data_IF_242425249440
#
_entry.id   IF_242425249440
#
_cell.length_a   1.000
_cell.length_b   1.000
_cell.length_c   1.000
_cell.angle_alpha   90.00
_cell.angle_beta   90.00
_cell.angle_gamma   90.00
#
_symmetry.space_group_name_H-M   'P 1'
#
loop_
_entity.id
_entity.type
_entity.pdbx_description
1 polymer ?
#
# COMPACT_ATOMS: atom_id res chain seq x y z
N UNK A 1 10.36 29.88 -13.96
CA UNK A 1 11.27 28.62 -14.34
C UNK A 1 10.35 27.55 -13.07
N UNK A 2 9.36 26.81 -13.85
CA UNK A 2 8.68 25.98 -13.11
C UNK A 2 9.58 24.30 -13.43
N UNK A 3 10.22 24.25 -12.41
CA UNK A 3 11.16 22.69 -11.90
C UNK A 3 9.95 21.85 -11.52
N UNK A 4 9.58 20.98 -12.72
CA UNK A 4 8.42 19.81 -12.36
C UNK A 4 9.58 18.90 -11.86
N UNK A 5 8.82 18.33 -10.96
CA UNK A 5 9.97 17.15 -10.36
C UNK A 5 9.14 16.18 -11.05
N UNK A 6 9.89 15.23 -12.01
CA UNK A 6 9.81 14.20 -12.64
C UNK A 6 9.79 12.97 -11.24
N UNK A 7 8.05 12.41 -10.69
CA UNK A 7 8.34 11.42 -10.03
C UNK A 7 9.22 9.91 -10.54
N UNK A 8 10.35 10.03 -9.62
CA UNK A 8 11.51 9.16 -10.66
C UNK A 8 10.65 7.53 -10.84
N UNK A 9 10.67 7.28 -12.08
CA UNK A 9 9.83 6.21 -12.15
C UNK A 9 10.37 4.93 -11.24
N UNK A 10 9.24 4.20 -10.78
CA UNK A 10 9.69 3.32 -9.35
C UNK A 10 10.05 1.77 -10.20
N UNK A 11 11.12 1.78 -8.98
CA UNK A 11 12.20 0.48 -9.62
C UNK A 11 11.49 -0.66 -9.73
N UNK A 12 11.78 -1.61 -10.52
CA UNK A 12 10.55 -3.11 -10.69
C UNK A 12 11.28 -3.59 -9.35
N UNK A 13 10.10 -4.28 -8.37
CA UNK A 13 10.63 -4.99 -7.39
C UNK A 13 10.91 -6.28 -8.06
N UNK A 14 10.53 -6.91 -9.08
CA UNK A 14 10.94 -7.99 -9.66
C UNK A 14 12.72 -8.11 -10.11
N UNK A 15 12.83 -6.88 -11.15
CA UNK A 15 13.77 -7.07 -11.65
C UNK A 15 15.00 -5.95 -10.94
N UNK A 16 14.60 -5.12 -10.20
CA UNK A 16 15.65 -4.50 -9.11
C UNK A 16 16.05 -3.51 -10.26
N UNK A 17 17.56 -3.38 -10.44
CA UNK A 17 18.17 -2.19 -10.86
C UNK A 17 18.19 -2.85 -12.54
N UNK A 18 17.78 -3.99 -12.99
CA UNK A 18 17.51 -4.23 -14.53
C UNK A 18 16.13 -3.59 -15.21
N UNK A 19 15.26 -3.17 -14.90
CA UNK A 19 14.13 -2.12 -15.08
C UNK A 19 14.82 -0.37 -14.34
N UNK A 20 14.13 0.46 -15.78
CA UNK A 20 14.57 1.52 -15.96
C UNK A 20 13.27 2.33 -15.28
N UNK A 21 11.96 1.61 -14.95
CA UNK A 21 10.90 2.51 -14.85
C UNK A 21 9.75 1.37 -15.41
N UNK A 22 8.56 1.36 -14.74
CA UNK A 22 7.33 1.44 -15.40
C UNK A 22 7.26 1.63 -16.98
N UNK A 23 6.99 1.14 -17.98
CA UNK A 23 6.74 1.78 -19.35
C UNK A 23 4.79 0.99 -20.02
N UNK A 24 4.38 1.69 -19.20
CA UNK A 24 2.88 0.85 -19.99
C UNK A 24 2.58 0.33 -21.27
N UNK A 25 2.76 -1.00 -21.37
CA UNK A 25 2.18 -1.50 -22.75
C UNK A 25 0.65 -0.97 -23.03
N UNK A 26 0.53 -0.49 -24.31
CA UNK A 26 -0.79 -0.16 -25.11
C UNK A 26 -1.74 -0.79 -25.08
N UNK A 27 -1.37 -2.24 -24.92
CA UNK A 27 -2.44 -3.21 -24.69
C UNK A 27 -2.77 -4.58 -23.50
N UNK A 28 -1.37 -4.31 -23.03
CA UNK A 28 -1.34 -5.34 -21.79
C UNK A 28 -1.18 -4.57 -20.66
N UNK A 29 -1.67 -5.39 -19.54
CA UNK A 29 -1.72 -4.99 -17.77
C UNK A 29 0.34 -5.26 -17.70
N UNK A 30 0.98 -4.68 -18.18
CA UNK A 30 2.45 -5.02 -18.15
C UNK A 30 3.27 -4.02 -18.57
N UNK A 31 4.56 -4.09 -17.98
CA UNK A 31 5.66 -3.28 -18.45
C UNK A 31 6.83 -3.71 -19.85
N UNK A 32 6.56 -2.77 -20.73
CA UNK A 32 7.20 -3.00 -22.06
C UNK A 32 8.34 -3.46 -22.05
N UNK A 33 9.74 -2.81 -21.04
CA UNK A 33 11.09 -3.30 -20.59
C UNK A 33 11.16 -4.59 -19.95
N UNK A 34 10.15 -5.14 -19.32
CA UNK A 34 10.76 -5.96 -18.64
C UNK A 34 9.13 -7.20 -18.41
N UNK A 35 8.06 -6.60 -18.42
CA UNK A 35 6.94 -8.33 -18.76
C UNK A 35 6.15 -8.00 -16.98
N UNK A 36 6.62 -7.17 -16.18
CA UNK A 36 6.25 -7.51 -14.75
C UNK A 36 5.20 -6.26 -14.82
N UNK A 37 4.31 -6.46 -14.12
CA UNK A 37 2.83 -6.02 -13.77
C UNK A 37 3.24 -4.82 -13.23
N UNK A 38 2.02 -3.64 -13.26
CA UNK A 38 2.30 -2.29 -13.03
C UNK A 38 2.53 -2.86 -11.43
N UNK A 39 1.87 -3.67 -10.31
CA UNK A 39 2.18 -3.39 -9.09
C UNK A 39 3.21 -4.15 -8.68
N UNK A 40 4.52 -4.32 -9.46
CA UNK A 40 5.40 -4.62 -9.40
C UNK A 40 6.61 -3.41 -9.42
N UNK A 41 6.20 -2.35 -10.25
CA UNK A 41 6.48 -1.12 -10.26
C UNK A 41 5.81 -0.38 -9.15
N UNK A 42 4.60 -0.30 -8.95
CA UNK A 42 4.06 0.64 -8.20
C UNK A 42 4.96 0.69 -6.42
N UNK A 43 5.97 1.49 -6.41
CA UNK A 43 6.13 1.42 -4.85
C UNK A 43 5.59 3.25 -4.89
N UNK A 44 4.10 2.96 -4.17
CA UNK A 44 3.72 4.13 -3.56
C UNK A 44 3.95 4.96 -2.53
N UNK A 45 3.33 5.84 -1.94
CA UNK A 45 3.70 5.74 -0.50
C UNK A 45 2.92 4.78 0.45
N UNK A 46 3.10 4.86 1.62
CA UNK A 46 2.29 4.42 2.51
C UNK A 46 1.25 5.70 2.89
N UNK A 47 1.46 6.48 2.86
CA UNK A 47 0.35 7.58 3.05
C UNK A 47 -0.99 7.17 1.89
N UNK A 48 -0.38 7.15 0.54
CA UNK A 48 -1.12 6.94 -0.63
C UNK A 48 -2.21 6.10 -0.81
N UNK A 49 -1.14 4.85 -0.33
CA UNK A 49 -2.34 3.43 0.49
C UNK A 49 -3.15 3.23 1.57
N UNK A 50 -3.14 4.21 2.59
CA UNK A 50 -3.48 4.41 3.44
C UNK A 50 -4.86 5.93 3.20
N UNK A 51 -4.83 6.39 2.09
CA UNK A 51 -5.78 7.38 1.57
C UNK A 51 -6.70 6.49 0.86
N UNK A 52 -6.61 5.97 -0.07
CA UNK A 52 -6.99 4.47 -0.69
C UNK A 52 -8.04 3.79 0.28
N UNK A 53 -7.35 3.00 1.34
CA UNK A 53 -7.89 2.32 2.15
C UNK A 53 -8.92 3.69 3.31
N UNK A 54 -8.23 4.55 3.40
CA UNK A 54 -9.08 5.65 4.14
C UNK A 54 -10.92 5.95 3.72
N UNK A 55 -10.52 5.60 1.54
CA UNK A 55 -11.76 5.94 0.72
C UNK A 55 -12.39 4.76 0.82
N UNK A 56 -12.29 3.60 0.64
CA UNK A 56 -12.55 2.21 0.72
C UNK A 56 -13.58 2.11 2.33
N UNK A 57 -12.60 2.28 2.89
CA UNK A 57 -13.45 2.02 4.32
C UNK A 57 -14.49 3.06 5.10
N UNK A 58 -14.68 4.32 4.38
CA UNK A 58 -15.24 5.84 4.69
C UNK A 58 -16.67 5.06 4.95
N UNK A 59 -17.38 4.36 4.21
CA UNK A 59 -18.63 4.31 4.51
C UNK A 59 -18.81 2.63 4.70
N UNK A 60 -17.85 1.76 5.16
CA UNK A 60 -18.60 0.72 5.79
C UNK A 60 -18.53 0.96 7.22
N UNK A 61 -18.93 -0.08 7.68
CA UNK A 61 -18.67 -0.26 8.92
C UNK A 61 -17.35 -0.39 9.66
N UNK A 62 -16.63 -0.67 9.09
CA UNK A 62 -15.36 -0.51 9.41
C UNK A 62 -14.78 1.21 9.46
N UNK A 63 -15.40 2.36 9.05
CA UNK A 63 -15.35 3.81 9.07
C UNK A 63 -14.28 4.35 10.51
N UNK A 64 -14.52 3.23 11.45
CA UNK A 64 -14.04 3.96 12.60
C UNK A 64 -11.97 3.71 12.72
N UNK A 65 -12.13 3.02 11.75
CA UNK A 65 -10.17 2.53 11.10
C UNK A 65 -10.02 3.58 10.77
N UNK A 66 -10.48 4.86 10.15
CA UNK A 66 -10.08 6.00 9.26
C UNK A 66 -9.99 6.95 10.42
N UNK A 67 -9.35 8.34 9.85
CA UNK A 67 -9.76 9.77 10.49
C UNK A 67 -9.06 10.31 9.29
N UNK A 68 -9.97 11.73 9.82
CA UNK A 68 -10.71 12.70 8.72
C UNK A 68 -9.07 13.34 8.61
N UNK A 69 -9.18 14.12 7.50
CA UNK A 69 -7.60 15.18 7.33
C UNK A 69 -8.30 16.10 7.36
N UNK A 70 -7.56 17.09 8.30
CA UNK A 70 -7.72 18.77 8.26
C UNK A 70 -7.81 19.57 7.64
N UNK A 71 -8.65 19.92 6.70
CA UNK A 71 -8.60 20.62 5.50
C UNK A 71 -8.78 19.82 4.26
N UNK A 72 -8.65 19.19 4.11
CA UNK A 72 -8.92 17.59 2.97
C UNK A 72 -10.26 17.77 2.50
N UNK A 73 -11.69 18.87 2.70
CA UNK A 73 -12.74 18.64 1.86
C UNK A 73 -13.67 17.57 2.35
N UNK A 74 -13.50 17.17 3.55
CA UNK A 74 -13.81 15.65 3.99
C UNK A 74 -13.19 13.86 3.53
N UNK A 75 -11.77 14.29 3.31
CA UNK A 75 -11.11 13.23 2.72
C UNK A 75 -10.70 12.73 4.06
N UNK A 76 -10.79 11.01 3.99
CA UNK A 76 -10.46 10.24 5.06
C UNK A 76 -9.01 9.32 4.95
N UNK A 77 -8.42 9.20 5.59
CA UNK A 77 -7.14 8.01 5.87
C UNK A 77 -7.30 7.36 6.45
N UNK A 78 -6.62 5.85 6.49
CA UNK A 78 -7.10 4.81 7.23
C UNK A 78 -5.59 5.17 8.35
N UNK A 79 -6.13 4.85 9.68
CA UNK A 79 -5.38 4.73 10.69
C UNK A 79 -4.73 3.49 10.74
N UNK A 80 -3.63 3.07 10.18
CA UNK A 80 -2.73 1.92 9.60
C UNK A 80 -2.49 1.11 10.90
N UNK A 81 -2.40 -0.03 11.68
CA UNK A 81 -2.68 -0.38 12.63
C UNK A 81 -0.58 -1.34 12.64
N UNK A 82 0.45 -0.06 12.93
CA UNK A 82 1.14 -0.58 12.88
C UNK A 82 1.87 -1.35 14.25
N UNK A 83 2.43 -2.15 14.41
CA UNK A 83 2.35 -3.32 15.46
C UNK A 83 4.20 -3.35 15.76
N UNK A 84 4.51 -2.86 16.90
CA UNK A 84 6.01 -2.71 17.22
C UNK A 84 5.73 -3.94 18.33
N UNK A 85 7.14 -4.86 18.37
CA UNK A 85 7.58 -5.63 19.31
C UNK A 85 8.47 -5.55 19.90
N UNK A 86 9.13 -5.57 21.15
CA UNK A 86 10.44 -5.26 21.64
C UNK A 86 10.56 -6.79 22.62
N UNK A 87 11.05 -7.40 22.07
CA UNK A 87 11.75 -9.10 22.79
C UNK A 87 12.92 -8.93 23.26
N UNK A 88 13.28 -9.06 24.53
CA UNK A 88 14.39 -8.96 25.10
C UNK A 88 15.17 -9.78 24.95
N UNK A 89 16.57 -9.46 24.48
CA UNK A 89 17.78 -10.28 24.08
C UNK A 89 18.57 -10.60 25.56
N UNK A 90 18.74 -11.84 25.79
CA UNK A 90 19.23 -12.27 27.46
C UNK A 90 20.33 -12.70 26.64
N UNK A 91 21.27 -11.72 26.76
CA UNK A 91 22.89 -11.69 26.62
C UNK A 91 22.90 -11.38 28.27
N UNK A 92 24.29 -11.71 28.64
CA UNK A 92 24.68 -12.39 30.19
C UNK A 92 25.62 -11.51 30.62
N UNK A 93 25.86 -10.62 29.71
CA UNK A 93 26.58 -9.24 30.37
C UNK A 93 25.46 -8.15 29.98
N UNK A 94 24.99 -7.66 29.38
CA UNK A 94 24.09 -6.25 29.58
C UNK A 94 22.57 -6.91 29.10
N UNK A 95 21.32 -6.65 29.35
CA UNK A 95 19.88 -6.49 28.55
C UNK A 95 19.86 -5.64 27.12
N UNK A 96 20.31 -6.28 26.36
CA UNK A 96 20.00 -5.63 25.22
C UNK A 96 18.21 -6.30 24.28
N UNK A 97 17.37 -5.22 23.66
CA UNK A 97 16.28 -5.49 23.03
C UNK A 97 16.60 -5.51 21.81
N UNK A 98 15.64 -6.57 21.11
CA UNK A 98 14.99 -6.05 19.77
C UNK A 98 13.82 -5.99 19.13
N UNK A 99 14.12 -4.89 18.32
CA UNK A 99 12.59 -4.52 18.01
C UNK A 99 12.12 -4.41 16.80
N UNK A 100 10.93 -5.82 16.79
CA UNK A 100 10.46 -5.57 15.67
C UNK A 100 9.24 -5.12 15.15
N UNK A 101 9.09 -4.27 13.88
CA UNK A 101 8.20 -3.69 13.90
C UNK A 101 7.44 -4.53 12.29
N UNK A 102 6.07 -4.50 12.53
CA UNK A 102 5.30 -4.71 11.53
C UNK A 102 4.41 -3.75 11.11
N UNK A 103 4.06 -3.43 9.45
CA UNK A 103 3.31 -2.96 8.40
C UNK A 103 1.93 -2.88 8.95
N UNK A 104 1.37 -3.56 9.35
CA UNK A 104 -0.13 -4.06 9.23
C UNK A 104 -0.10 -5.48 10.87
N UNK A 105 -1.26 -5.09 11.31
CA UNK A 105 -1.52 -6.05 11.82
C UNK A 105 -3.05 -5.49 12.02
N UNK A 106 -4.14 -6.92 12.25
CA UNK A 106 -5.50 -7.28 12.20
C UNK A 106 -6.08 -6.36 12.88
N UNK A 107 -6.93 -5.54 12.80
CA UNK A 107 -7.99 -4.38 13.90
C UNK A 107 -8.76 -5.60 14.91
N UNK A 108 -8.80 -4.75 15.79
CA UNK A 108 -9.73 -5.31 17.31
C UNK A 108 -8.77 -6.72 18.09
N UNK A 109 -7.68 -6.63 17.77
CA UNK A 109 -7.02 -7.91 18.35
C UNK A 109 -5.89 -7.05 19.34
N UNK A 110 -5.81 -7.75 20.40
CA UNK A 110 -4.81 -7.52 21.16
C UNK A 110 -3.49 -8.24 20.83
N UNK A 111 -2.37 -7.47 21.30
CA UNK A 111 -0.87 -7.18 21.13
C UNK A 111 -0.53 -9.42 21.09
N UNK A 112 -1.18 -9.95 22.15
CA UNK A 112 -0.60 -11.45 21.68
C UNK A 112 -1.40 -12.32 21.17
N UNK A 113 -2.65 -11.94 20.28
CA UNK A 113 -3.17 -12.59 19.51
C UNK A 113 -3.02 -11.92 18.07
N UNK A 114 -2.29 -10.93 17.71
CA UNK A 114 -2.28 -10.26 16.75
C UNK A 114 -1.03 -11.27 16.55
N UNK A 115 0.53 -11.61 17.29
CA UNK A 115 1.52 -12.13 17.15
C UNK A 115 1.19 -13.66 16.96
N UNK A 116 0.00 -14.60 17.45
CA UNK A 116 -0.25 -15.64 17.48
C UNK A 116 -0.63 -15.83 15.80
N UNK A 117 -1.54 -14.84 15.40
CA UNK A 117 -1.45 -14.76 13.82
C UNK A 117 -0.41 -14.12 12.84
N UNK A 118 0.40 -13.65 13.34
CA UNK A 118 1.78 -13.28 12.57
C UNK A 118 2.27 -14.55 12.44
N UNK A 119 2.00 -15.80 13.62
CA UNK A 119 2.98 -16.99 13.68
C UNK A 119 2.49 -17.91 12.97
N UNK A 120 1.10 -18.20 12.23
CA UNK A 120 0.11 -18.50 11.15
C UNK A 120 0.81 -18.25 9.50
N UNK A 121 1.46 -17.04 9.44
CA UNK A 121 1.73 -16.12 8.02
C UNK A 121 3.27 -16.68 7.86
N UNK A 122 3.62 -17.59 6.90
CA UNK A 122 5.04 -18.26 6.90
C UNK A 122 6.28 -16.85 7.17
N UNK A 123 7.29 -17.15 7.50
CA UNK A 123 8.28 -16.12 7.89
C UNK A 123 8.87 -14.79 6.73
N UNK A 124 8.76 -15.50 5.93
CA UNK A 124 8.98 -15.13 4.44
C UNK A 124 8.03 -13.82 4.00
N UNK A 125 6.76 -14.28 4.74
CA UNK A 125 5.33 -13.39 4.17
C UNK A 125 4.93 -12.70 4.81
N UNK A 126 5.40 -12.48 5.86
CA UNK A 126 5.28 -11.71 7.59
C UNK A 126 5.33 -10.09 7.34
N UNK A 127 4.37 -9.36 7.40
CA UNK A 127 4.77 -7.67 6.95
C UNK A 127 5.66 -7.32 7.85
N UNK A 128 6.60 -7.51 8.30
CA UNK A 128 8.00 -7.00 8.79
C UNK A 128 8.53 -5.73 8.06
N UNK A 129 8.40 -4.39 8.28
CA UNK A 129 9.09 -3.47 7.43
C UNK A 129 10.33 -3.78 7.15
N UNK A 130 10.66 -3.84 5.77
CA UNK A 130 11.78 -3.66 5.44
C UNK A 130 11.91 -5.04 4.73
N UNK A 131 11.12 -5.86 5.16
CA UNK A 131 11.58 -7.45 4.36
C UNK A 131 10.72 -7.48 3.00
N UNK A 132 10.99 -8.53 2.60
CA UNK A 132 10.76 -8.95 1.56
C UNK A 132 8.59 -9.28 1.52
N UNK A 133 8.73 -9.27 2.68
CA UNK A 133 6.91 -9.89 3.09
C UNK A 133 6.12 -8.53 3.09
N UNK A 134 6.88 -7.17 4.24
CA UNK A 134 6.06 -5.95 3.88
C UNK A 134 5.88 -5.64 2.44
N UNK A 135 6.65 -6.32 1.33
CA UNK A 135 6.62 -5.71 -0.04
C UNK A 135 5.89 -6.50 -0.66
N UNK A 136 5.60 -7.91 -0.13
CA UNK A 136 4.58 -8.73 -0.88
C UNK A 136 3.09 -8.73 -0.25
N UNK A 137 2.84 -8.00 1.06
CA UNK A 137 1.57 -7.52 1.45
C UNK A 137 0.92 -6.21 0.73
N UNK A 138 2.41 -5.31 0.56
CA UNK A 138 2.16 -4.23 -0.45
C UNK A 138 1.26 -4.66 -1.87
N UNK A 139 2.27 -4.90 -2.63
CA UNK A 139 1.80 -5.62 -3.47
C UNK A 139 0.64 -6.53 -3.65
N UNK A 140 -0.17 -7.06 -2.83
CA UNK A 140 -1.46 -8.02 -2.76
C UNK A 140 -2.40 -6.69 -2.30
N UNK A 141 -2.58 -5.42 -1.50
CA UNK A 141 -3.01 -4.74 -1.15
C UNK A 141 -3.51 -3.58 -2.68
N UNK A 142 -2.57 -3.46 -3.82
CA UNK A 142 -2.54 -2.81 -4.92
C UNK A 142 -3.22 -3.81 -5.43
N UNK A 143 -3.65 -5.13 -5.81
CA UNK A 143 -3.80 -5.90 -6.29
C UNK A 143 -5.32 -5.82 -5.90
N UNK A 144 -6.07 -6.24 -4.77
CA UNK A 144 -6.97 -6.25 -4.73
C UNK A 144 -7.73 -4.76 -4.72
N UNK A 145 -7.48 -3.65 -4.31
CA UNK A 145 -8.04 -2.22 -4.19
C UNK A 145 -6.81 -1.34 -5.51
N UNK A 146 -7.48 -2.03 -6.60
CA UNK A 146 -6.73 -0.93 -8.06
C UNK A 146 -7.23 0.54 -7.75
N UNK A 147 -6.34 0.92 -8.43
CA UNK A 147 -6.70 2.96 -7.96
C UNK A 147 -8.18 3.41 -8.76
N UNK A 148 -8.27 2.84 -9.69
CA UNK A 148 -9.38 2.83 -10.87
C UNK A 148 -11.00 2.22 -10.25
N UNK A 149 -10.91 1.54 -9.31
CA UNK A 149 -12.31 0.78 -8.69
C UNK A 149 -12.55 2.90 -7.32
N UNK A 150 -11.62 3.01 -7.27
CA UNK A 150 -11.89 4.77 -6.53
C UNK A 150 -11.48 5.77 -7.29
N UNK A 151 -10.85 5.45 -8.02
CA UNK A 151 -10.41 7.34 -9.25
C UNK A 151 -10.99 6.50 -10.29
N UNK A 152 -12.34 7.36 -10.87
CA UNK A 152 -12.59 7.01 -12.63
C UNK A 152 -11.98 7.84 -12.94
N UNK A 153 -10.89 8.93 -13.07
CA UNK A 153 -9.65 9.60 -13.91
C UNK A 153 -8.82 8.43 -13.66
N UNK A 154 -8.58 7.24 -13.08
CA UNK A 154 -8.06 6.30 -13.20
C UNK A 154 -8.06 4.87 -14.23
N UNK A 155 -9.14 5.63 -14.75
CA UNK A 155 -9.62 4.12 -15.66
C UNK A 155 -9.26 4.80 -17.15
N UNK A 156 -8.28 4.26 -17.65
CA UNK A 156 -7.90 4.13 -18.79
C UNK A 156 -8.68 3.79 -20.21
N UNK A 157 -9.82 3.60 -19.79
CA UNK A 157 -11.07 2.78 -20.93
C UNK A 157 -11.71 3.90 -21.04
N UNK A 158 -11.87 4.87 -20.38
CA UNK A 158 -12.68 6.16 -19.69
C UNK A 158 -11.88 7.36 -20.70
N UNK A 159 -12.03 7.46 -22.52
CA UNK A 159 -11.51 7.88 -23.42
C UNK A 159 -11.37 9.58 -23.31
N UNK A 160 -12.53 10.51 -22.26
CA UNK A 160 -13.32 11.20 -22.30
C UNK A 160 -13.47 11.77 -21.01
N UNK A 161 -13.20 13.12 -20.92
CA UNK A 161 -13.42 14.08 -19.67
C UNK A 161 -15.06 13.79 -19.56
N UNK A 162 -15.60 13.73 -20.21
CA UNK A 162 -17.25 13.58 -20.36
C UNK A 162 -17.78 12.53 -19.53
N UNK A 163 -17.36 11.41 -19.84
CA UNK A 163 -17.64 9.93 -19.79
C UNK A 163 -16.96 9.93 -17.99
N UNK A 164 -16.30 10.22 -17.60
CA UNK A 164 -16.08 10.25 -16.04
C UNK A 164 -16.58 11.49 -15.45
N UNK A 165 -17.19 12.35 -16.25
CA UNK A 165 -18.41 13.41 -15.29
C UNK A 165 -19.52 12.41 -15.19
N UNK A 166 -19.81 11.91 -15.95
CA UNK A 166 -21.01 11.42 -16.49
C UNK A 166 -21.11 10.14 -14.96
N UNK A 167 -19.96 9.17 -15.19
CA UNK A 167 -19.49 8.24 -14.10
C UNK A 167 -19.89 8.93 -12.34
N UNK A 168 -19.16 10.06 -12.27
CA UNK A 168 -19.78 11.09 -11.06
C UNK A 168 -20.54 11.69 -10.75
N UNK A 169 -21.46 12.14 -11.81
CA UNK A 169 -22.83 12.94 -11.46
C UNK A 169 -23.76 11.62 -11.37
N UNK A 170 -23.61 10.46 -11.32
CA UNK A 170 -24.82 9.23 -11.46
C UNK A 170 -24.97 8.61 -10.15
N UNK A 171 -23.80 8.24 -9.52
CA UNK A 171 -23.61 7.49 -8.30
C UNK A 171 -24.11 8.65 -7.41
#
# INVERSE_FOLDING_TARGET
MSVGGAAAAAACLTCKESCSGFQPHSWRKACTACGCGAVDHALGGDPEDDQRMGRLLADSPCSHLTAKVKGGGGLRTYKRNRMIVTNPVVSRKDPTFSTTTYDWAPAGFNQKLALQYMELIPESRRPVSGTDGALERRRQLLGQLPAYDQDPMKCQSLASEEEVRYKLTVD
#
